data_IF_386673145586
#
_entry.id   IF_386673145586
#
_cell.length_a   1.000
_cell.length_b   1.000
_cell.length_c   1.000
_cell.angle_alpha   90.00
_cell.angle_beta   90.00
_cell.angle_gamma   90.00
#
_symmetry.space_group_name_H-M   'P 1'
#
loop_
_entity.id
_entity.type
_entity.pdbx_description
1 polymer ?
#
# COMPACT_ATOMS: atom_id res chain seq x y z
N UNK A 1 -41.20 13.21 5.78
CA UNK A 1 -40.12 12.47 5.73
C UNK A 1 -41.28 10.73 5.90
N UNK A 2 -40.85 9.76 4.52
CA UNK A 2 -41.81 8.65 4.72
C UNK A 2 -41.27 7.72 5.69
N UNK A 3 -41.48 7.19 6.92
CA UNK A 3 -41.69 6.20 8.01
C UNK A 3 -40.69 4.92 6.95
N UNK A 4 -41.12 4.48 5.97
CA UNK A 4 -41.38 3.76 4.95
C UNK A 4 -39.81 3.59 4.28
N UNK A 5 -39.47 4.84 4.08
CA UNK A 5 -38.63 5.15 2.81
C UNK A 5 -37.51 4.82 4.07
N UNK A 6 -37.55 5.51 5.20
CA UNK A 6 -35.97 5.03 6.30
C UNK A 6 -35.83 3.51 6.70
N UNK A 7 -36.57 2.94 6.30
CA UNK A 7 -36.70 1.33 6.72
C UNK A 7 -35.71 0.95 5.69
N UNK A 8 -36.50 1.00 4.77
CA UNK A 8 -35.96 0.15 3.43
C UNK A 8 -34.41 0.93 3.12
N UNK A 9 -34.45 2.42 3.56
CA UNK A 9 -32.52 2.93 3.10
C UNK A 9 -31.87 2.03 4.25
N UNK A 10 -32.36 1.91 5.64
CA UNK A 10 -31.55 1.55 7.02
C UNK A 10 -31.39 -0.19 6.34
N UNK A 11 -32.20 -0.78 6.09
CA UNK A 11 -32.22 -2.72 5.28
C UNK A 11 -31.49 -2.78 4.12
N UNK A 12 -31.44 -1.49 3.17
CA UNK A 12 -30.27 -1.50 2.42
C UNK A 12 -28.87 -1.25 2.93
N UNK A 13 -28.15 -0.65 3.52
CA UNK A 13 -27.11 -0.47 4.36
C UNK A 13 -26.50 -2.04 4.59
N UNK A 14 -27.74 -2.35 5.44
CA UNK A 14 -27.41 -3.95 6.53
C UNK A 14 -27.22 -4.77 5.56
N UNK A 15 -27.57 -4.63 4.34
CA UNK A 15 -27.35 -5.67 3.36
C UNK A 15 -25.76 -5.42 2.67
N UNK A 16 -25.38 -4.12 2.56
CA UNK A 16 -24.37 -3.54 1.39
C UNK A 16 -23.20 -4.40 2.72
N UNK A 17 -23.20 -3.78 3.83
CA UNK A 17 -22.06 -3.92 4.65
C UNK A 17 -21.82 -5.72 5.06
N UNK A 18 -23.01 -6.50 5.09
CA UNK A 18 -23.02 -7.58 5.03
C UNK A 18 -22.33 -8.37 3.82
N UNK A 19 -22.37 -8.06 2.29
CA UNK A 19 -21.97 -8.03 1.27
C UNK A 19 -20.42 -7.78 1.31
N UNK A 20 -19.90 -6.49 1.58
CA UNK A 20 -18.81 -6.03 1.94
C UNK A 20 -18.17 -7.20 2.60
N UNK A 21 -19.10 -7.02 3.77
CA UNK A 21 -18.21 -8.67 4.80
C UNK A 21 -17.67 -9.91 3.91
N UNK A 22 -18.90 -10.08 3.20
CA UNK A 22 -18.91 -11.04 2.70
C UNK A 22 -17.26 -11.24 1.41
N UNK A 23 -17.40 -10.05 0.69
CA UNK A 23 -15.82 -9.81 -0.06
C UNK A 23 -15.42 -9.94 0.29
N UNK A 24 -15.01 -9.56 1.83
CA UNK A 24 -13.84 -9.03 2.91
C UNK A 24 -13.22 -10.69 3.16
N UNK A 25 -14.40 -11.49 3.33
CA UNK A 25 -13.78 -12.99 4.04
C UNK A 25 -13.57 -13.44 2.38
N UNK A 26 -14.01 -13.27 1.40
CA UNK A 26 -14.05 -14.23 -0.04
C UNK A 26 -12.26 -13.96 -0.45
N UNK A 27 -12.22 -12.16 -0.18
CA UNK A 27 -10.73 -11.98 -0.47
C UNK A 27 -9.75 -12.39 0.88
N UNK A 28 -9.99 -12.28 2.09
CA UNK A 28 -9.31 -12.38 3.06
C UNK A 28 -9.20 -14.65 2.96
N UNK A 29 -9.91 -15.04 2.31
CA UNK A 29 -9.77 -16.63 2.40
C UNK A 29 -8.77 -16.88 1.22
N UNK A 30 -9.13 -15.90 -0.14
CA UNK A 30 -7.81 -16.11 -0.95
C UNK A 30 -6.18 -15.38 -0.45
N UNK A 31 -5.81 -16.20 -0.38
CA UNK A 31 -4.25 -16.63 -0.03
C UNK A 31 -3.69 -16.09 -1.63
N UNK A 32 -2.77 -14.84 -1.06
CA UNK A 32 -2.66 -14.24 -3.22
C UNK A 32 -1.42 -15.54 -3.53
N UNK A 33 -1.63 -16.39 -4.25
CA UNK A 33 -0.88 -17.22 -5.10
C UNK A 33 -0.15 -16.43 -5.81
N UNK A 34 1.07 -16.39 -6.10
CA UNK A 34 2.43 -15.74 -6.47
C UNK A 34 1.89 -15.75 -8.31
N UNK A 35 1.79 -14.32 -8.82
CA UNK A 35 1.61 -14.18 -10.34
C UNK A 35 2.36 -14.44 -10.74
N UNK A 36 2.40 -15.33 -12.15
CA UNK A 36 3.72 -15.52 -12.58
C UNK A 36 3.70 -14.51 -14.07
N UNK A 37 4.73 -13.38 -13.96
CA UNK A 37 4.75 -13.15 -15.65
C UNK A 37 6.35 -13.73 -15.88
N UNK A 38 6.55 -14.83 -16.92
CA UNK A 38 7.53 -15.60 -17.81
C UNK A 38 8.51 -16.07 -16.68
N UNK A 39 7.39 -17.10 -15.74
CA UNK A 39 7.61 -17.65 -15.04
C UNK A 39 8.61 -17.08 -13.86
N UNK A 40 8.61 -16.18 -13.57
CA UNK A 40 8.95 -15.21 -12.15
C UNK A 40 8.26 -15.04 -11.38
N UNK A 41 7.71 -15.61 -10.37
CA UNK A 41 7.33 -15.40 -9.29
C UNK A 41 6.81 -13.37 -8.83
N UNK A 42 6.10 -12.98 -9.47
CA UNK A 42 5.87 -11.43 -8.76
C UNK A 42 4.70 -11.36 -7.96
N UNK A 43 5.14 -11.53 -6.60
CA UNK A 43 3.88 -10.54 -5.53
C UNK A 43 3.27 -9.51 -6.30
N UNK A 44 2.36 -9.45 -6.30
CA UNK A 44 1.88 -8.32 -6.33
C UNK A 44 1.22 -7.70 -5.64
N UNK A 45 1.90 -6.33 -5.21
CA UNK A 45 2.44 -5.27 -3.68
C UNK A 45 0.77 -5.58 -3.34
N UNK A 46 0.21 -6.45 -2.41
CA UNK A 46 -1.12 -5.41 -2.13
C UNK A 46 -1.71 -4.20 -1.45
N UNK A 47 -2.46 -4.02 -1.30
CA UNK A 47 -3.27 -2.60 -1.02
C UNK A 47 -3.17 -2.73 0.71
N UNK A 48 -2.67 -1.94 1.31
CA UNK A 48 -3.06 -1.85 2.96
C UNK A 48 -4.12 -1.69 3.31
N UNK A 49 -4.59 -2.78 4.25
CA UNK A 49 -5.91 -2.47 5.33
C UNK A 49 -4.72 -2.37 6.44
N UNK A 50 -5.39 -1.51 7.71
CA UNK A 50 -4.76 -1.39 8.82
C UNK A 50 -4.46 -2.56 9.80
N UNK A 51 -4.83 -3.68 9.63
CA UNK A 51 -4.47 -4.93 10.60
C UNK A 51 -3.18 -5.91 9.44
N UNK A 52 -2.06 -4.57 8.72
CA UNK A 52 -1.81 -5.55 7.30
C UNK A 52 -0.26 -5.32 7.72
N UNK A 53 0.76 -6.56 8.11
CA UNK A 53 2.21 -6.48 8.70
C UNK A 53 2.83 -5.83 7.11
N UNK A 54 4.08 -4.88 7.67
CA UNK A 54 4.73 -5.14 6.21
C UNK A 54 5.34 -6.36 5.87
N UNK A 55 5.68 -7.13 6.82
CA UNK A 55 6.10 -8.61 6.13
C UNK A 55 5.48 -9.25 5.06
N UNK A 56 4.29 -8.76 4.65
CA UNK A 56 3.49 -9.36 4.10
C UNK A 56 4.16 -8.35 2.30
N UNK A 57 5.11 -7.52 2.47
CA UNK A 57 5.33 -7.04 1.33
C UNK A 57 6.52 -7.55 0.69
N UNK A 58 6.74 -7.75 -0.59
CA UNK A 58 8.19 -8.05 -0.98
C UNK A 58 9.38 -8.02 -0.29
N UNK A 59 10.73 -8.20 -0.33
CA UNK A 59 11.67 -7.78 0.71
C UNK A 59 12.22 -6.12 0.56
N UNK A 60 12.64 -6.54 -1.11
CA UNK A 60 12.72 -4.82 -1.26
C UNK A 60 12.07 -3.59 -0.57
N UNK A 61 10.40 -3.87 -0.98
CA UNK A 61 9.57 -2.90 -0.56
C UNK A 61 9.37 -3.07 0.58
N UNK A 62 9.64 -3.68 1.81
CA UNK A 62 9.86 -3.65 3.13
C UNK A 62 11.21 -3.16 3.67
N UNK A 63 12.87 -3.12 3.14
CA UNK A 63 13.44 -2.44 3.38
C UNK A 63 13.07 -0.76 2.74
N UNK A 64 12.91 -0.79 2.04
CA UNK A 64 12.04 0.81 1.36
C UNK A 64 11.39 1.64 2.53
N UNK A 65 10.52 1.07 3.05
CA UNK A 65 9.13 1.05 3.43
C UNK A 65 9.51 1.40 4.93
N UNK A 66 10.44 0.11 5.45
CA UNK A 66 11.16 0.56 6.83
C UNK A 66 12.31 1.70 7.21
N UNK A 67 12.90 1.77 5.95
CA UNK A 67 13.94 3.53 5.81
C UNK A 67 13.10 4.60 5.93
N UNK A 68 12.02 4.58 4.87
CA UNK A 68 10.80 5.66 5.36
C UNK A 68 10.25 6.01 6.66
N UNK A 69 9.80 4.55 7.82
CA UNK A 69 9.36 5.12 8.84
C UNK A 69 10.60 5.11 10.16
N UNK A 70 11.58 4.56 10.18
CA UNK A 70 13.09 5.11 10.30
C UNK A 70 13.27 6.61 10.83
N UNK A 71 12.98 6.98 9.65
CA UNK A 71 13.52 8.64 9.44
C UNK A 71 12.06 9.55 10.22
N UNK A 72 11.52 9.05 10.98
CA UNK A 72 10.53 9.38 11.79
C UNK A 72 9.75 10.84 11.97
N UNK A 73 9.62 10.57 10.60
CA UNK A 73 9.42 11.93 9.59
C UNK A 73 9.40 12.27 8.47
N UNK A 74 8.87 13.09 7.76
CA UNK A 74 8.95 13.24 6.35
C UNK A 74 9.91 13.04 5.56
N UNK A 75 10.30 11.98 4.37
CA UNK A 75 11.67 12.35 3.79
C UNK A 75 11.34 12.07 2.51
N UNK A 76 12.69 12.40 1.75
CA UNK A 76 12.33 12.44 0.07
C UNK A 76 13.13 11.32 -0.42
N UNK A 77 12.63 10.87 -1.48
CA UNK A 77 13.16 9.84 -2.11
C UNK A 77 15.10 9.52 -2.16
N UNK A 78 15.61 10.95 -2.10
CA UNK A 78 16.93 11.00 -2.45
C UNK A 78 17.60 10.22 -1.31
N UNK A 79 17.00 10.93 0.10
CA UNK A 79 17.22 10.70 1.67
C UNK A 79 16.88 8.84 1.68
N UNK A 80 15.60 8.51 0.84
CA UNK A 80 15.96 7.26 0.85
C UNK A 80 17.04 6.58 0.38
N UNK A 81 17.07 7.18 -0.80
CA UNK A 81 18.36 6.38 -1.90
C UNK A 81 19.84 6.52 -0.95
N UNK A 82 19.82 7.42 -0.69
CA UNK A 82 20.92 7.81 0.43
C UNK A 82 21.46 6.51 1.75
N UNK A 83 20.36 6.30 2.29
CA UNK A 83 20.19 5.18 3.71
C UNK A 83 20.25 3.36 2.88
N UNK A 84 19.74 3.73 1.88
CA UNK A 84 19.68 2.30 0.89
C UNK A 84 21.38 1.83 -0.02
N UNK A 85 21.82 3.05 0.10
CA UNK A 85 23.34 2.62 -0.31
C UNK A 85 23.30 2.97 -1.65
N UNK A 86 22.10 3.50 -2.44
CA UNK A 86 21.79 3.66 -3.92
C UNK A 86 22.92 4.84 -4.27
N UNK A 87 23.75 5.19 -5.12
CA UNK A 87 24.20 6.42 -5.66
C UNK A 87 23.50 7.33 -5.68
N UNK A 88 22.77 8.07 -5.35
CA UNK A 88 21.76 9.60 -5.65
C UNK A 88 22.67 10.37 -6.41
N UNK A 89 23.82 10.64 -6.64
CA UNK A 89 24.11 11.00 -8.03
C UNK A 89 23.70 10.71 -9.16
N UNK A 90 23.63 9.40 -9.68
CA UNK A 90 23.17 8.60 -10.82
C UNK A 90 21.48 8.77 -11.07
N UNK A 91 20.93 9.82 -11.58
CA UNK A 91 19.63 9.53 -11.97
C UNK A 91 19.25 8.34 -12.13
N UNK A 92 19.58 7.92 -13.03
CA UNK A 92 19.44 6.49 -13.61
C UNK A 92 19.35 5.30 -12.51
N UNK A 93 19.98 5.38 -11.42
CA UNK A 93 20.00 4.78 -10.06
C UNK A 93 18.87 5.00 -9.07
N UNK A 94 18.35 6.22 -8.99
CA UNK A 94 17.69 6.79 -8.09
C UNK A 94 16.34 6.53 -8.65
N UNK A 95 16.20 6.43 -10.03
CA UNK A 95 14.89 6.25 -10.86
C UNK A 95 13.65 5.10 -10.15
N UNK A 96 14.30 4.23 -10.45
CA UNK A 96 14.12 2.79 -9.88
C UNK A 96 13.13 2.96 -8.46
N UNK A 97 13.85 3.63 -7.72
CA UNK A 97 13.57 3.79 -6.45
C UNK A 97 12.42 4.95 -6.08
N UNK A 98 12.09 5.55 -6.80
CA UNK A 98 11.56 6.67 -7.67
C UNK A 98 10.38 5.69 -7.38
N UNK A 99 9.93 4.88 -8.49
CA UNK A 99 8.66 4.02 -8.71
C UNK A 99 8.00 3.32 -7.77
N UNK A 100 9.30 2.50 -6.72
CA UNK A 100 9.08 2.00 -5.61
C UNK A 100 7.94 2.36 -4.54
N UNK A 101 8.43 3.88 -4.80
CA UNK A 101 7.95 4.58 -3.60
C UNK A 101 6.47 4.96 -4.03
N UNK A 102 6.65 5.97 -5.23
CA UNK A 102 5.21 5.70 -5.72
C UNK A 102 4.00 4.23 -5.90
N UNK A 103 4.93 3.58 -5.84
CA UNK A 103 3.85 2.42 -6.26
C UNK A 103 3.32 2.04 -5.22
N UNK A 104 4.27 2.25 -3.71
CA UNK A 104 4.02 2.09 -2.14
C UNK A 104 2.72 2.97 -2.03
N UNK A 105 2.76 4.28 -2.18
CA UNK A 105 1.75 5.37 -2.03
C UNK A 105 0.26 5.12 -2.98
N UNK A 106 0.21 4.62 -4.40
CA UNK A 106 -0.79 4.06 -4.87
C UNK A 106 -1.59 2.72 -4.35
N UNK A 107 -0.63 1.80 -3.59
CA UNK A 107 -0.97 0.81 -2.37
C UNK A 107 -1.86 0.75 -1.42
N UNK A 108 -1.19 2.15 -0.77
CA UNK A 108 -1.91 2.77 0.31
C UNK A 108 -0.80 2.42 1.93
N UNK A 109 0.25 2.29 1.69
CA UNK A 109 1.31 1.78 2.31
C UNK A 109 2.19 2.87 3.04
N UNK A 110 2.70 4.00 1.60
CA UNK A 110 2.87 5.32 2.55
C UNK A 110 2.07 6.29 1.90
N UNK A 111 2.06 8.00 2.23
CA UNK A 111 1.61 8.73 2.10
C UNK A 111 2.70 9.91 1.66
N UNK A 112 2.15 10.50 -0.05
CA UNK A 112 3.03 11.49 -0.12
C UNK A 112 2.34 12.83 0.01
N UNK A 113 3.17 13.78 0.17
CA UNK A 113 2.68 14.90 0.78
C UNK A 113 3.35 16.22 -0.22
N UNK A 114 2.51 17.30 -0.23
CA UNK A 114 2.56 18.15 -1.20
C UNK A 114 3.42 18.72 -1.86
N UNK A 115 5.10 18.71 -0.90
CA UNK A 115 6.29 19.04 -1.02
C UNK A 115 6.94 18.16 -1.42
N UNK A 116 6.53 16.72 -2.14
CA UNK A 116 7.92 15.69 -2.94
C UNK A 116 7.93 14.60 -1.65
N UNK A 117 7.33 15.10 -0.89
CA UNK A 117 8.37 13.70 0.62
C UNK A 117 7.03 12.56 0.88
N UNK A 118 7.51 11.69 1.22
CA UNK A 118 6.84 10.83 1.45
C UNK A 118 6.95 9.99 3.21
N UNK A 119 6.18 9.59 4.03
CA UNK A 119 5.43 9.15 5.03
C UNK A 119 5.10 7.85 5.52
N UNK A 120 4.93 6.85 6.10
CA UNK A 120 4.31 5.87 6.36
C UNK A 120 2.94 6.42 6.91
N UNK A 121 1.85 5.34 6.56
CA UNK A 121 0.59 5.29 7.34
C UNK A 121 0.58 4.80 8.14
N UNK A 122 0.87 5.29 9.42
CA UNK A 122 0.31 4.50 10.61
C UNK A 122 -1.20 4.77 10.86
#
# INVERSE_FOLDING_TARGET
>A
MDPELLKRITARRAELDEREELLANERASAAPAPGQVGGRAVMLIPHRTPDMEETLLPPDYQRTLATVRQAAGPVMARQVGDALGIDVSVRSKLEPLRGKLVRLVDRGWLRKLPDVRFTTRL
#
